data_IF_418986247359
#
_entry.id   IF_418986247359
#
_cell.length_a   1.000
_cell.length_b   1.000
_cell.length_c   1.000
_cell.angle_alpha   90.00
_cell.angle_beta   90.00
_cell.angle_gamma   90.00
#
_symmetry.space_group_name_H-M   'P 1'
#
loop_
_entity.id
_entity.type
_entity.pdbx_description
1 polymer ?
#
# COMPACT_ATOMS: atom_id res chain seq x y z
N UNK A 1 -3.01 -16.12 2.31
CA UNK A 1 -1.68 -15.18 2.01
C UNK A 1 -1.25 -15.15 0.66
N UNK A 2 -1.37 -13.94 0.00
CA UNK A 2 -0.85 -13.47 -0.84
C UNK A 2 0.26 -13.05 -0.98
N UNK A 3 1.23 -13.95 -1.73
CA UNK A 3 2.62 -13.87 -1.66
C UNK A 3 2.97 -11.78 -1.88
N UNK A 4 3.95 -11.60 -1.32
CA UNK A 4 4.77 -10.25 -2.03
C UNK A 4 4.55 -9.78 -3.36
N UNK A 5 4.87 -10.35 -4.11
CA UNK A 5 4.44 -10.54 -5.68
C UNK A 5 3.08 -10.16 -5.88
N UNK A 6 2.38 -10.88 -5.34
CA UNK A 6 0.95 -10.96 -5.77
C UNK A 6 0.18 -9.72 -5.23
N UNK A 7 0.70 -9.41 -4.47
CA UNK A 7 0.30 -7.89 -3.16
C UNK A 7 0.43 -7.07 -4.56
N UNK A 8 1.60 -7.02 -4.75
CA UNK A 8 2.45 -5.74 -5.53
C UNK A 8 1.37 -5.43 -7.37
N UNK A 9 1.24 -6.91 -7.64
CA UNK A 9 0.34 -6.96 -8.90
C UNK A 9 -0.77 -6.67 -8.43
N UNK A 10 -1.56 -6.37 -7.28
CA UNK A 10 -3.22 -6.28 -7.37
C UNK A 10 -2.85 -4.87 -7.16
N UNK A 11 -1.71 -4.11 -5.49
CA UNK A 11 -2.04 -2.41 -5.90
C UNK A 11 -1.48 -2.10 -7.44
N UNK A 12 -0.74 -2.56 -7.99
CA UNK A 12 -0.25 -1.97 -9.48
C UNK A 12 -1.64 -1.82 -10.17
N UNK A 13 -2.63 -2.60 -10.02
CA UNK A 13 -4.37 -2.69 -10.69
C UNK A 13 -5.07 -2.11 -10.27
N UNK A 14 -5.07 -1.12 -9.16
CA UNK A 14 -6.24 -0.12 -8.09
C UNK A 14 -5.49 0.82 -9.05
N UNK A 15 -6.60 2.07 -9.20
CA UNK A 15 -6.12 3.01 -9.78
C UNK A 15 -5.67 3.62 -9.23
N UNK A 16 -5.55 4.26 -8.03
CA UNK A 16 -4.65 5.20 -7.15
C UNK A 16 -3.14 4.57 -7.47
N UNK A 17 -2.82 3.70 -7.96
CA UNK A 17 -1.31 2.94 -7.77
C UNK A 17 -0.41 2.76 -8.83
N UNK A 18 -1.76 3.10 -10.03
CA UNK A 18 -1.19 2.97 -11.61
C UNK A 18 -0.26 3.88 -12.10
N UNK A 19 0.06 5.00 -11.27
CA UNK A 19 0.97 6.05 -11.88
C UNK A 19 1.89 5.82 -10.45
N UNK A 20 1.75 5.03 -9.82
CA UNK A 20 2.97 5.38 -8.60
C UNK A 20 4.05 4.54 -9.10
N UNK A 21 5.37 4.93 -8.15
CA UNK A 21 6.52 4.15 -8.74
C UNK A 21 6.66 2.94 -8.27
N UNK A 22 7.43 1.74 -8.40
CA UNK A 22 7.36 0.82 -8.16
C UNK A 22 8.19 0.59 -6.54
N UNK A 23 9.02 1.39 -6.37
CA UNK A 23 9.67 1.47 -4.82
C UNK A 23 8.26 1.85 -4.05
N UNK A 24 7.63 2.84 -3.96
CA UNK A 24 6.08 3.18 -3.60
C UNK A 24 5.49 2.11 -3.11
N UNK A 25 4.57 1.34 -4.08
CA UNK A 25 4.09 0.41 -4.71
C UNK A 25 4.43 -1.10 -3.31
N UNK A 26 5.63 -0.81 -3.27
CA UNK A 26 6.75 -2.16 -2.26
C UNK A 26 6.88 -1.48 -0.91
N UNK A 27 7.01 -0.47 -0.53
CA UNK A 27 7.08 -0.18 0.59
C UNK A 27 5.36 0.19 1.12
N UNK A 28 4.12 -0.39 0.53
CA UNK A 28 2.79 -0.30 0.19
C UNK A 28 2.67 -1.46 1.09
N UNK A 29 2.92 -2.45 0.24
CA UNK A 29 3.02 -4.26 0.06
C UNK A 29 3.60 -4.95 0.93
N UNK A 30 4.75 -4.02 1.87
CA UNK A 30 5.46 -4.74 2.62
C UNK A 30 4.90 -4.72 4.24
N UNK A 31 4.49 -3.28 4.48
CA UNK A 31 3.72 -3.32 5.64
C UNK A 31 1.90 -3.29 5.62
N UNK A 32 1.28 -3.74 3.77
CA UNK A 32 -0.21 -4.24 4.14
C UNK A 32 0.05 -5.41 4.87
N UNK A 33 -1.25 -5.27 5.69
CA UNK A 33 -1.66 -7.23 6.35
C UNK A 33 -2.75 -7.51 5.26
N UNK A 34 -2.88 -8.53 5.47
CA UNK A 34 -4.62 -9.32 4.87
C UNK A 34 -5.17 -9.78 5.58
N UNK A 35 -6.26 -9.00 5.38
CA UNK A 35 -8.00 -9.88 6.25
C UNK A 35 -8.90 -9.50 5.59
N UNK A 36 -9.47 -10.58 5.01
CA UNK A 36 -10.15 -11.19 4.65
C UNK A 36 -10.08 -11.13 3.13
N UNK A 37 -8.66 -11.43 2.42
CA UNK A 37 -8.63 -10.65 1.32
C UNK A 37 -8.76 -9.19 0.87
N UNK A 38 -8.57 -8.82 1.85
CA UNK A 38 -8.28 -7.35 1.79
C UNK A 38 -6.93 -6.75 2.61
N UNK A 39 -6.39 -5.79 1.56
CA UNK A 39 -5.08 -5.01 2.51
C UNK A 39 -5.27 -4.22 3.31
N UNK A 40 -4.73 -3.99 4.43
CA UNK A 40 -4.84 -3.32 5.28
C UNK A 40 -3.66 -2.80 5.27
N UNK A 41 -3.52 -1.67 5.83
CA UNK A 41 -2.35 -0.69 6.47
C UNK A 41 -2.49 -0.32 8.32
N UNK A 42 -1.35 -1.14 8.75
CA UNK A 42 -1.94 -0.35 9.74
C UNK A 42 -1.21 0.44 10.28
N UNK A 43 -2.19 1.51 11.61
CA UNK A 43 -1.90 3.01 11.30
C UNK A 43 -0.46 3.53 11.70
N UNK A 44 0.26 2.62 12.37
CA UNK A 44 1.70 3.22 12.72
C UNK A 44 2.34 2.82 10.98
N UNK A 45 2.49 1.89 10.70
CA UNK A 45 3.30 1.98 9.18
C UNK A 45 2.59 2.71 8.16
N UNK A 46 1.53 3.42 8.02
CA UNK A 46 0.97 4.52 7.20
C UNK A 46 1.92 5.78 8.18
N UNK A 47 2.26 5.40 8.87
CA UNK A 47 2.95 6.83 9.32
C UNK A 47 4.22 6.65 8.93
N UNK A 48 4.69 6.19 8.95
CA UNK A 48 6.06 5.78 8.96
C UNK A 48 6.05 5.70 6.77
N UNK A 49 5.53 4.83 6.12
CA UNK A 49 5.27 5.45 4.76
C UNK A 49 4.93 6.78 4.77
N UNK A 50 3.85 7.43 4.98
CA UNK A 50 4.06 8.86 5.30
C UNK A 50 5.39 9.91 5.24
N UNK A 51 6.18 9.63 6.22
CA UNK A 51 7.15 9.95 6.74
C UNK A 51 8.17 9.86 5.71
N UNK A 52 8.62 8.44 5.08
CA UNK A 52 9.60 8.70 4.01
C UNK A 52 9.02 8.51 2.78
N UNK A 53 7.83 8.25 2.52
CA UNK A 53 7.38 8.88 1.29
C UNK A 53 6.27 9.50 1.19
N UNK A 54 6.46 10.60 1.71
CA UNK A 54 5.32 12.05 1.69
C UNK A 54 4.07 12.10 0.42
N UNK A 55 4.89 11.45 -0.38
CA UNK A 55 3.55 11.81 -2.26
C UNK A 55 2.69 10.89 -1.97
N UNK A 56 2.54 9.39 -1.10
CA UNK A 56 1.91 8.60 -0.77
C UNK A 56 0.89 8.80 0.10
N UNK A 57 0.94 9.83 1.14
CA UNK A 57 0.12 10.35 1.88
C UNK A 57 -1.05 10.45 1.09
N UNK A 58 -1.14 10.88 -0.31
CA UNK A 58 -2.53 11.69 -1.02
C UNK A 58 -3.22 10.52 -1.68
N UNK A 59 -2.55 9.59 -1.28
CA UNK A 59 -2.73 8.08 -1.85
C UNK A 59 -3.18 6.90 -1.20
N UNK A 60 -2.49 7.34 0.40
CA UNK A 60 -3.30 6.69 1.27
C UNK A 60 -4.52 7.09 1.85
N UNK A 61 -5.60 6.07 1.62
CA UNK A 61 -6.78 6.53 1.64
C UNK A 61 -7.22 6.89 3.62
N UNK A 62 -8.05 7.51 4.08
CA UNK A 62 -8.57 6.88 5.49
C UNK A 62 -8.53 5.64 6.00
N UNK A 63 -8.24 4.68 5.35
CA UNK A 63 -8.18 3.44 5.72
C UNK A 63 -6.63 2.56 5.35
N UNK A 64 -5.60 3.18 4.69
CA UNK A 64 -4.52 2.81 4.33
C UNK A 64 -4.71 2.35 2.73
N UNK A 65 -5.82 1.79 2.16
CA UNK A 65 -5.84 1.01 0.79
C UNK A 65 -7.38 0.58 1.12
N UNK A 66 -8.57 1.71 0.77
CA UNK A 66 -9.84 2.00 0.11
C UNK A 66 -9.66 1.59 -1.35
#
# INVERSE_FOLDING_TARGET
>A
MMTFEEKIKYLRNLPQFKVVPISEVRAIAFVANEKKGKLFLDPEDVEKIVREYPDLASKLGPDGLT
#
